data_IF_147572949693
#
_entry.id   IF_147572949693
#
_cell.length_a   1.000
_cell.length_b   1.000
_cell.length_c   1.000
_cell.angle_alpha   90.00
_cell.angle_beta   90.00
_cell.angle_gamma   90.00
#
_symmetry.space_group_name_H-M   'P 1'
#
loop_
_entity.id
_entity.type
_entity.pdbx_description
1 polymer ?
#
# COMPACT_ATOMS: atom_id res chain seq x y z
N UNK A 1 10.05 14.10 -23.75
CA UNK A 1 9.90 14.81 -22.19
C UNK A 1 9.75 13.53 -21.30
N UNK A 2 10.96 12.65 -20.98
CA UNK A 2 10.81 12.24 -19.80
C UNK A 2 11.28 12.31 -18.42
N UNK A 3 10.82 13.28 -17.99
CA UNK A 3 11.45 13.25 -16.50
C UNK A 3 10.41 13.29 -15.26
N UNK A 4 9.19 12.46 -15.50
CA UNK A 4 8.20 12.63 -14.76
C UNK A 4 8.50 10.96 -14.01
N UNK A 5 8.54 9.99 -14.54
CA UNK A 5 8.59 8.82 -14.35
C UNK A 5 10.07 8.49 -12.81
N UNK A 6 11.15 8.95 -13.29
CA UNK A 6 12.14 8.80 -12.38
C UNK A 6 12.06 9.15 -10.60
N UNK A 7 11.62 10.36 -10.58
CA UNK A 7 11.24 10.72 -9.21
C UNK A 7 10.36 10.19 -8.30
N UNK A 8 9.54 9.24 -9.31
CA UNK A 8 8.24 8.96 -8.16
C UNK A 8 8.65 7.43 -7.62
N UNK A 9 9.69 7.11 -8.59
CA UNK A 9 10.09 5.56 -8.36
C UNK A 9 11.22 5.29 -6.96
N UNK A 10 12.05 6.39 -6.46
CA UNK A 10 13.22 6.97 -5.95
C UNK A 10 11.93 6.77 -4.35
N UNK A 11 11.24 7.40 -4.32
CA UNK A 11 10.34 7.60 -3.20
C UNK A 11 9.68 6.45 -2.70
N UNK A 12 8.83 5.95 -3.64
CA UNK A 12 8.49 4.33 -3.47
C UNK A 12 9.62 3.38 -2.77
N UNK A 13 10.66 3.44 -3.38
CA UNK A 13 11.65 2.50 -3.02
C UNK A 13 12.18 2.56 -1.79
N UNK A 14 12.25 4.14 -1.03
CA UNK A 14 12.44 4.14 0.78
C UNK A 14 11.46 3.46 1.48
N UNK A 15 9.99 4.10 1.01
CA UNK A 15 9.11 3.76 1.48
C UNK A 15 8.84 2.28 1.99
N UNK A 16 8.97 1.61 0.53
CA UNK A 16 8.90 0.14 0.93
C UNK A 16 10.28 -0.65 1.87
N UNK A 17 11.07 -0.02 1.22
CA UNK A 17 12.15 -0.85 2.45
C UNK A 17 12.01 -0.51 3.69
N UNK A 18 11.32 0.73 3.94
CA UNK A 18 11.13 0.71 5.67
C UNK A 18 10.19 -0.06 6.07
N UNK A 19 8.89 -0.02 5.41
CA UNK A 19 7.76 -1.14 5.75
C UNK A 19 8.52 -2.73 5.81
N UNK A 20 9.24 -3.36 4.74
CA UNK A 20 10.20 -4.30 4.65
C UNK A 20 10.75 -4.89 5.92
N UNK A 21 11.47 -3.53 6.35
CA UNK A 21 12.52 -3.79 7.62
C UNK A 21 11.60 -4.05 9.10
N UNK A 22 10.65 -2.67 9.09
CA UNK A 22 9.59 -3.44 10.20
C UNK A 22 8.83 -4.61 9.98
N UNK A 23 7.86 -5.39 9.19
CA UNK A 23 8.33 -6.41 9.15
C UNK A 23 8.66 -7.41 9.53
N UNK A 24 10.33 -7.55 9.19
CA UNK A 24 11.18 -8.56 9.25
C UNK A 24 11.75 -8.60 10.72
N UNK A 25 11.80 -7.68 10.94
CA UNK A 25 12.39 -6.86 12.59
C UNK A 25 11.09 -7.53 13.81
N UNK A 26 9.86 -7.22 13.32
CA UNK A 26 8.51 -7.97 14.30
C UNK A 26 8.40 -9.29 14.14
N UNK A 27 8.54 -10.35 13.15
CA UNK A 27 8.76 -11.33 13.39
C UNK A 27 10.12 -12.36 13.67
N UNK A 28 11.26 -12.01 13.30
CA UNK A 28 12.55 -12.13 13.66
C UNK A 28 12.63 -12.03 15.65
N UNK A 29 12.41 -10.58 16.03
CA UNK A 29 11.87 -10.52 17.57
C UNK A 29 11.17 -11.60 17.88
N UNK A 30 9.96 -12.17 17.50
CA UNK A 30 9.25 -13.01 18.03
C UNK A 30 9.67 -14.17 18.25
N UNK A 31 10.18 -14.87 16.83
CA UNK A 31 10.44 -16.15 16.55
C UNK A 31 11.55 -16.28 17.88
N UNK A 32 12.69 -15.10 18.05
CA UNK A 32 13.58 -15.45 19.01
C UNK A 32 12.89 -15.30 20.64
N UNK A 33 12.38 -14.62 20.70
CA UNK A 33 11.47 -14.57 21.90
C UNK A 33 10.71 -16.25 21.97
N UNK A 34 10.49 -16.67 21.42
CA UNK A 34 9.69 -17.54 21.42
C UNK A 34 10.30 -18.99 21.75
N UNK A 35 11.61 -18.59 20.40
CA UNK A 35 12.94 -20.15 20.41
C UNK A 35 12.03 -20.59 19.25
N UNK A 36 11.18 -20.30 18.40
CA UNK A 36 10.57 -21.18 17.18
C UNK A 36 11.57 -21.04 16.12
N UNK A 37 11.59 -22.28 15.38
CA UNK A 37 12.22 -22.22 13.95
C UNK A 37 11.51 -21.78 12.92
N UNK A 38 12.23 -21.04 11.68
CA UNK A 38 11.94 -20.54 10.64
C UNK A 38 10.83 -22.31 9.73
N UNK A 39 11.26 -23.04 9.86
CA UNK A 39 10.44 -24.05 9.25
C UNK A 39 9.35 -24.69 10.12
N UNK A 40 8.85 -24.22 11.38
CA UNK A 40 8.04 -24.30 12.56
C UNK A 40 7.14 -23.11 11.79
N UNK A 41 7.44 -21.87 11.80
CA UNK A 41 6.97 -20.68 11.25
C UNK A 41 6.58 -21.30 9.93
N UNK A 42 7.21 -21.50 8.58
CA UNK A 42 6.41 -22.05 7.70
C UNK A 42 5.94 -22.68 7.75
N UNK A 43 5.74 -23.67 8.53
CA UNK A 43 4.91 -24.88 8.51
C UNK A 43 3.68 -24.72 8.61
N UNK A 44 3.66 -23.96 10.10
CA UNK A 44 2.27 -23.69 10.99
C UNK A 44 1.30 -22.42 10.16
N UNK A 45 2.32 -21.65 9.05
CA UNK A 45 1.59 -20.71 8.07
C UNK A 45 1.59 -21.33 6.80
N UNK A 46 1.38 -22.18 6.28
CA UNK A 46 1.45 -23.20 5.06
C UNK A 46 1.98 -22.83 3.90
N UNK A 47 3.31 -22.24 4.13
CA UNK A 47 4.27 -21.54 3.42
C UNK A 47 5.12 -22.77 3.36
N UNK A 48 5.57 -22.41 1.63
CA UNK A 48 7.24 -22.90 1.72
C UNK A 48 8.24 -22.13 2.55
N UNK A 49 9.15 -23.00 3.41
CA UNK A 49 10.35 -22.68 3.75
C UNK A 49 11.43 -21.76 3.26
N UNK A 50 11.46 -22.11 1.66
CA UNK A 50 12.68 -21.04 0.96
C UNK A 50 12.17 -19.80 0.85
N UNK A 51 10.76 -19.83 0.12
CA UNK A 51 9.96 -18.55 0.48
C UNK A 51 10.04 -17.75 1.36
N UNK A 52 9.94 -18.24 2.63
CA UNK A 52 9.33 -17.94 3.35
C UNK A 52 11.35 -16.98 4.63
N UNK A 53 12.06 -17.91 3.84
CA UNK A 53 13.40 -17.47 4.36
C UNK A 53 14.35 -16.38 3.01
N UNK A 54 13.64 -16.28 2.15
CA UNK A 54 14.08 -15.17 0.85
C UNK A 54 13.03 -13.88 1.40
N UNK A 55 12.00 -13.85 1.46
CA UNK A 55 11.46 -12.73 2.66
C UNK A 55 11.92 -12.51 3.80
N UNK A 56 12.26 -12.86 4.83
CA UNK A 56 13.19 -12.37 5.98
C UNK A 56 14.62 -11.83 5.25
N UNK A 57 14.99 -12.55 4.37
CA UNK A 57 16.28 -12.03 3.78
C UNK A 57 16.06 -10.49 2.92
N UNK A 58 14.94 -10.21 2.70
CA UNK A 58 14.58 -9.11 1.99
C UNK A 58 15.23 -9.48 0.41
N UNK A 59 14.81 -10.44 0.05
CA UNK A 59 15.17 -11.12 -1.72
C UNK A 59 13.49 -11.25 -2.36
N UNK A 60 12.28 -11.47 -1.13
CA UNK A 60 11.42 -11.01 -1.91
C UNK A 60 10.07 -10.60 -1.04
N UNK A 61 9.11 -10.13 -1.73
CA UNK A 61 8.44 -9.48 -0.85
C UNK A 61 7.88 -10.04 0.10
N UNK A 62 6.05 -10.13 0.95
CA UNK A 62 5.83 -10.57 1.76
C UNK A 62 5.09 -11.05 1.54
N UNK A 63 4.05 -12.76 1.55
CA UNK A 63 2.66 -13.24 1.33
C UNK A 63 1.75 -11.52 1.02
N UNK A 64 1.10 -11.88 -0.25
CA UNK A 64 0.00 -11.38 -0.94
C UNK A 64 -1.53 -11.33 0.14
N UNK A 65 -1.55 -12.67 0.52
CA UNK A 65 -2.71 -13.19 1.04
C UNK A 65 -2.80 -12.74 2.65
N UNK A 66 -3.91 -11.86 2.84
CA UNK A 66 -4.06 -11.29 4.38
C UNK A 66 -4.37 -12.53 5.23
N UNK A 67 -4.67 -13.52 4.74
CA UNK A 67 -4.87 -15.06 5.27
C UNK A 67 -3.60 -15.45 6.41
N UNK A 68 -2.80 -15.83 5.24
CA UNK A 68 -1.23 -16.06 5.71
C UNK A 68 -0.57 -15.33 6.25
N UNK A 69 -0.77 -13.81 6.12
CA UNK A 69 -0.03 -13.08 7.49
C UNK A 69 -0.91 -12.81 8.76
N UNK A 70 -2.20 -12.45 9.04
CA UNK A 70 -3.34 -13.13 9.71
C UNK A 70 -2.73 -14.56 10.41
N UNK A 71 -2.99 -15.33 9.99
CA UNK A 71 -1.92 -16.72 10.75
C UNK A 71 -0.79 -16.80 10.78
N UNK A 72 -0.15 -15.94 10.52
CA UNK A 72 1.31 -15.76 10.59
C UNK A 72 1.37 -14.86 12.36
N UNK A 73 0.81 -13.38 12.27
CA UNK A 73 0.08 -13.02 13.38
C UNK A 73 0.26 -13.72 14.57
N UNK A 74 -0.73 -14.40 14.56
CA UNK A 74 -1.60 -14.83 15.82
C UNK A 74 -0.58 -16.00 15.95
N UNK A 75 0.21 -16.86 15.20
CA UNK A 75 1.05 -18.24 15.75
C UNK A 75 2.18 -17.20 16.41
N UNK A 76 2.37 -16.12 15.77
CA UNK A 76 3.55 -15.17 16.84
C UNK A 76 3.05 -14.32 17.32
N UNK A 77 1.96 -14.33 18.09
CA UNK A 77 1.44 -13.81 19.31
C UNK A 77 1.29 -12.09 18.97
N UNK A 78 1.19 -11.59 17.25
CA UNK A 78 1.52 -9.89 17.39
C UNK A 78 -0.04 -10.01 16.84
N UNK A 79 -0.36 -8.27 16.74
CA UNK A 79 -1.60 -8.27 16.55
C UNK A 79 -1.52 -7.84 14.68
N UNK A 80 -2.86 -8.81 14.35
CA UNK A 80 -3.04 -9.00 12.67
C UNK A 80 -2.83 -7.62 12.37
N UNK A 81 -3.78 -6.62 12.27
CA UNK A 81 -3.74 -5.11 11.58
C UNK A 81 -2.47 -4.51 11.59
N UNK A 82 -1.29 -4.71 12.70
CA UNK A 82 -0.02 -4.44 12.73
C UNK A 82 0.88 -4.96 11.83
N UNK A 83 0.56 -5.96 11.77
CA UNK A 83 1.57 -7.40 10.91
C UNK A 83 1.50 -7.04 9.49
N UNK A 84 -0.13 -6.61 9.20
CA UNK A 84 -0.32 -6.18 7.91
C UNK A 84 0.42 -4.66 7.25
N UNK A 85 -0.43 -4.13 8.54
CA UNK A 85 0.83 -2.55 8.21
C UNK A 85 2.07 -2.66 8.01
N UNK A 86 2.71 -3.34 8.80
CA UNK A 86 4.33 -3.72 8.75
C UNK A 86 4.62 -3.73 7.35
N UNK A 87 3.82 -4.62 6.63
CA UNK A 87 3.80 -4.59 4.83
C UNK A 87 3.63 -3.64 3.92
N UNK A 88 3.52 -2.48 4.56
CA UNK A 88 3.09 -1.67 3.61
C UNK A 88 1.58 -1.43 3.22
N UNK A 89 0.41 -2.27 3.52
CA UNK A 89 -0.57 -2.66 3.00
C UNK A 89 -1.83 -1.98 3.98
N UNK A 90 -2.80 -1.95 3.34
CA UNK A 90 -3.77 -1.55 4.26
C UNK A 90 -4.71 -2.79 4.78
N UNK A 91 -5.13 -3.23 5.32
CA UNK A 91 -6.22 -4.31 6.28
C UNK A 91 -7.50 -4.23 5.31
N UNK A 92 -8.05 -5.01 4.81
CA UNK A 92 -9.38 -5.37 4.29
C UNK A 92 -10.35 -4.51 5.63
N UNK A 93 -10.20 -5.29 6.17
CA UNK A 93 -11.31 -4.56 8.02
C UNK A 93 -11.12 -2.62 7.80
N UNK A 94 -9.73 -2.31 7.25
CA UNK A 94 -10.12 -0.99 7.30
C UNK A 94 -10.43 -0.07 6.37
N UNK A 95 -10.85 -1.23 5.28
CA UNK A 95 -10.64 -0.37 3.81
C UNK A 95 -11.83 0.60 3.92
N UNK A 96 -13.78 0.34 4.48
CA UNK A 96 -14.33 0.95 4.86
C UNK A 96 -14.56 2.44 5.85
N UNK A 97 -13.60 1.27 6.79
CA UNK A 97 -13.66 3.11 8.16
C UNK A 97 -12.51 4.02 7.46
N UNK A 98 -11.51 3.74 6.32
CA UNK A 98 -10.51 4.50 5.82
C UNK A 98 -11.46 5.32 4.59
N UNK A 99 -12.56 5.04 3.95
CA UNK A 99 -13.31 5.54 3.02
C UNK A 99 -14.08 6.50 3.77
N UNK A 100 -14.88 6.39 4.91
CA UNK A 100 -15.15 7.50 5.78
C UNK A 100 -15.04 9.11 5.71
N UNK A 101 -15.81 10.13 5.43
CA UNK A 101 -15.94 10.91 6.15
C UNK A 101 -15.08 11.91 7.06
N UNK A 102 -15.50 11.03 8.17
CA UNK A 102 -14.49 11.06 9.48
C UNK A 102 -13.13 10.69 9.54
N UNK A 103 -12.82 9.24 8.93
CA UNK A 103 -11.60 9.19 9.00
C UNK A 103 -10.78 10.47 7.86
N UNK A 104 -11.29 11.26 6.90
CA UNK A 104 -10.74 12.13 5.89
C UNK A 104 -10.51 12.97 6.83
N UNK A 105 -11.79 13.77 7.66
CA UNK A 105 -11.61 15.00 8.39
C UNK A 105 -10.18 14.67 9.56
N UNK A 106 -10.59 13.65 10.40
CA UNK A 106 -9.34 13.41 11.37
C UNK A 106 -7.88 13.10 10.90
N UNK A 107 -7.73 12.71 9.45
CA UNK A 107 -6.13 13.00 8.86
C UNK A 107 -6.21 14.22 8.85
N UNK A 108 -7.52 14.96 8.18
CA UNK A 108 -6.63 16.35 7.82
C UNK A 108 -6.58 17.37 9.09
N UNK A 109 -7.26 17.53 10.46
CA UNK A 109 -7.25 17.36 11.69
C UNK A 109 -5.88 16.97 12.21
N UNK A 110 -5.25 15.89 12.01
CA UNK A 110 -4.55 15.48 12.94
C UNK A 110 -3.08 15.41 12.19
N UNK A 111 -3.39 15.28 10.95
CA UNK A 111 -1.89 14.98 10.07
C UNK A 111 -1.81 16.39 8.71
N UNK A 112 -2.36 17.35 9.22
CA UNK A 112 -2.82 18.86 8.23
C UNK A 112 -1.52 18.99 6.99
N UNK A 113 -0.19 18.27 7.50
CA UNK A 113 0.68 18.29 6.38
C UNK A 113 0.75 17.16 5.61
N UNK A 114 0.12 15.93 5.27
CA UNK A 114 -0.58 14.79 5.04
C UNK A 114 -1.27 14.97 3.61
N UNK A 115 -2.41 16.07 4.03
CA UNK A 115 -3.35 15.78 2.98
C UNK A 115 -3.10 17.09 1.73
N UNK A 116 -2.61 16.47 0.68
CA UNK A 116 -2.43 16.70 -0.37
C UNK A 116 -2.87 18.08 -0.48
N UNK A 117 -3.41 19.20 -0.43
CA UNK A 117 -3.72 20.32 -0.87
C UNK A 117 -3.65 20.03 -2.63
N UNK A 118 -5.16 19.52 -3.33
CA UNK A 118 -4.35 19.41 -4.88
C UNK A 118 -4.12 20.56 -5.34
N UNK A 119 -2.89 20.23 -6.26
CA UNK A 119 -2.28 21.77 -7.11
C UNK A 119 -3.70 22.17 -7.35
N UNK A 120 -3.95 23.46 -6.77
CA UNK A 120 -4.69 24.42 -7.93
C UNK A 120 -4.83 24.09 -9.14
N UNK A 121 -5.03 23.01 -9.70
CA UNK A 121 -5.74 23.20 -10.99
C UNK A 121 -6.71 24.41 -11.52
N UNK A 122 -6.43 25.58 -12.09
CA UNK A 122 -7.28 25.99 -13.35
C UNK A 122 -7.54 25.36 -13.64
N UNK A 123 -8.92 25.07 -13.27
CA UNK A 123 -9.84 24.28 -14.05
C UNK A 123 -10.41 25.03 -15.07
N UNK A 124 -9.77 24.82 -16.43
CA UNK A 124 -10.09 25.69 -17.76
C UNK A 124 -11.54 26.45 -17.60
N UNK A 125 -11.69 27.48 -16.93
CA UNK A 125 -13.04 27.60 -16.72
C UNK A 125 -13.78 28.05 -18.35
N UNK A 126 -14.73 27.02 -18.57
CA UNK A 126 -15.87 27.09 -19.50
C UNK A 126 -15.48 27.27 -20.90
N UNK A 127 -14.26 28.00 -21.70
CA UNK A 127 -14.00 28.16 -22.78
C UNK A 127 -13.72 27.20 -23.68
N UNK A 128 -13.03 26.04 -22.85
CA UNK A 128 -12.01 25.45 -23.77
C UNK A 128 -13.08 24.14 -23.11
N UNK A 129 -13.60 23.85 -22.23
CA UNK A 129 -14.80 22.77 -22.55
C UNK A 129 -16.37 22.78 -23.46
N UNK A 130 -16.17 24.15 -23.85
CA UNK A 130 -17.20 24.74 -24.59
C UNK A 130 -16.67 24.13 -26.33
N UNK A 131 -15.55 24.61 -26.64
CA UNK A 131 -14.57 24.33 -27.85
C UNK A 131 -14.39 22.95 -27.68
N UNK A 132 -14.07 21.94 -27.11
CA UNK A 132 -13.86 20.67 -27.39
C UNK A 132 -15.42 20.21 -27.85
N UNK A 133 -16.82 20.54 -26.97
CA UNK A 133 -18.10 19.77 -27.21
C UNK A 133 -18.18 20.32 -29.13
N UNK A 134 -17.77 21.75 -29.01
CA UNK A 134 -18.46 22.37 -30.64
C UNK A 134 -17.46 21.60 -31.43
N UNK A 135 -16.40 20.87 -31.77
CA UNK A 135 -15.11 20.18 -32.51
C UNK A 135 -15.64 18.95 -32.02
N UNK A 136 -16.55 18.21 -31.47
CA UNK A 136 -17.33 16.96 -31.08
C UNK A 136 -18.17 16.86 -32.05
N UNK A 137 -19.05 18.03 -32.27
CA UNK A 137 -20.26 17.69 -33.25
C UNK A 137 -20.03 17.68 -34.17
N UNK A 138 -18.74 18.87 -35.03
CA UNK A 138 -18.65 19.16 -36.11
C UNK A 138 -18.34 17.47 -36.65
N UNK A 139 -17.08 16.86 -35.90
CA UNK A 139 -16.30 15.28 -36.24
C UNK A 139 -17.65 14.37 -36.90
N UNK A 140 -18.97 14.84 -35.95
CA UNK A 140 -20.49 13.87 -36.57
C UNK A 140 -20.89 13.81 -37.52
N UNK A 141 -21.03 15.09 -38.12
CA UNK A 141 -21.54 15.39 -39.08
C UNK A 141 -20.96 15.43 -41.04
N UNK A 142 -19.38 15.52 -40.35
CA UNK A 142 -18.76 15.23 -41.82
C UNK A 142 -18.62 13.13 -42.37
N UNK A 143 -19.77 12.47 -41.01
CA UNK A 143 -19.37 10.87 -41.20
C UNK A 143 -20.68 10.33 -41.89
N UNK A 144 -21.94 11.14 -42.55
CA UNK A 144 -22.77 11.20 -43.06
C UNK A 144 -22.78 11.17 -44.51
#
# INVERSE_FOLDING_TARGET
MFVFHFLTFGLKKNYFLKFMKKFVQLIEEKMKEKGISLRKVAKEIEVDPSFFSKVLSGKRTPPGDEKVLKKLALFLGLDPLELIISTGRIPEELRSFMESSEFLKMVEKRFPHLVFKAPEFEIPIEKEVRQLRIKSQELSEDLL
#
